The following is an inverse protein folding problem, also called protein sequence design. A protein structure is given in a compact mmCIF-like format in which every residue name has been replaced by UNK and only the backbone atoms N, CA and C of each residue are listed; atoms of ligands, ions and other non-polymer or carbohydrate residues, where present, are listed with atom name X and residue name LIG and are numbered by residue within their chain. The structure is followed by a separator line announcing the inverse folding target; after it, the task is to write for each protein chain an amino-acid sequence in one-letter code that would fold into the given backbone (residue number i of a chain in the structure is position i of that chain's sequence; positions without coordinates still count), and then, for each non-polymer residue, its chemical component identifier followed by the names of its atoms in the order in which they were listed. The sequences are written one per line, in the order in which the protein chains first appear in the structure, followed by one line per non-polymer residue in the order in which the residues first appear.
data_IF_550637101718
#
_entry.id   IF_550637101718
#
_cell.length_a   1.000
_cell.length_b   1.000
_cell.length_c   1.000
_cell.angle_alpha   90.00
_cell.angle_beta   90.00
_cell.angle_gamma   90.00
#
_symmetry.space_group_name_H-M   'P 1'
#
loop_
_entity.id
_entity.type
_entity.pdbx_description
1 polymer ?
#
# COMPACT_ATOMS: atom_id res chain seq x y z
N UNK A 1 -24.10 -28.69 -2.91
CA UNK A 1 -23.22 -28.77 -2.03
C UNK A 1 -21.88 -27.58 -2.40
N UNK A 2 -21.89 -26.56 -1.76
CA UNK A 2 -20.76 -25.42 -1.79
C UNK A 2 -19.23 -26.40 -1.38
N UNK A 3 -18.58 -26.28 -2.27
CA UNK A 3 -17.32 -26.41 -1.75
C UNK A 3 -16.41 -25.51 -1.34
N UNK A 4 -16.39 -25.55 0.35
CA UNK A 4 -15.54 -24.44 1.19
C UNK A 4 -13.91 -24.81 0.43
N UNK A 5 -13.40 -23.84 0.15
CA UNK A 5 -11.66 -23.50 0.14
C UNK A 5 -11.35 -23.87 1.52
N UNK A 6 -10.84 -24.15 1.49
CA UNK A 6 -9.26 -24.51 3.02
C UNK A 6 -8.67 -23.13 3.04
N UNK A 7 -8.88 -23.01 4.70
CA UNK A 7 -7.95 -21.93 4.83
C UNK A 7 -6.97 -21.17 4.47
N UNK A 8 -5.83 -22.43 4.45
CA UNK A 8 -4.77 -22.58 3.87
C UNK A 8 -4.61 -21.60 3.07
N UNK A 9 -5.32 -22.16 1.96
CA UNK A 9 -5.55 -21.60 0.33
C UNK A 9 -5.91 -20.50 0.21
N UNK A 10 -6.71 -19.82 1.10
CA UNK A 10 -7.29 -18.53 0.99
C UNK A 10 -6.14 -17.91 1.53
N UNK A 11 -5.27 -17.92 2.88
CA UNK A 11 -4.25 -17.26 3.01
C UNK A 11 -3.24 -16.88 2.18
N UNK A 12 -2.34 -18.47 1.44
CA UNK A 12 -1.47 -18.55 0.51
C UNK A 12 -1.72 -17.40 -0.61
N UNK A 13 -3.11 -17.70 -0.81
CA UNK A 13 -3.53 -16.49 -2.28
C UNK A 13 -3.17 -15.14 -1.62
N UNK A 14 -3.91 -15.03 -0.83
CA UNK A 14 -3.95 -13.59 -0.08
C UNK A 14 -2.17 -12.92 0.20
N UNK A 15 -1.14 -13.75 0.76
CA UNK A 15 0.24 -13.37 0.51
C UNK A 15 0.17 -12.57 -0.82
N UNK A 16 0.06 -13.90 -1.45
CA UNK A 16 0.59 -13.53 -2.74
C UNK A 16 0.40 -12.35 -3.61
N UNK A 17 -1.16 -12.11 -3.22
CA UNK A 17 -1.65 -10.70 -3.81
C UNK A 17 -1.02 -9.93 -3.57
N UNK A 18 -0.39 -9.90 -1.82
CA UNK A 18 -0.60 -8.54 -1.23
C UNK A 18 1.55 -8.19 -1.91
N UNK A 19 2.14 -9.63 -2.22
CA UNK A 19 3.35 -9.08 -2.37
C UNK A 19 3.46 -8.86 -4.08
N UNK A 20 2.41 -9.67 -4.89
CA UNK A 20 2.21 -8.81 -6.29
C UNK A 20 2.12 -6.71 -5.89
N UNK A 21 1.32 -6.47 -4.97
CA UNK A 21 0.79 -5.40 -5.12
C UNK A 21 2.46 -4.46 -4.30
N UNK A 22 2.69 -5.28 -3.64
CA UNK A 22 4.30 -4.25 -3.00
C UNK A 22 5.40 -4.48 -3.65
N UNK A 23 5.66 -5.44 -4.92
CA UNK A 23 6.47 -5.40 -5.90
C UNK A 23 6.07 -4.28 -7.18
N UNK A 24 4.85 -3.67 -6.99
CA UNK A 24 4.13 -2.72 -8.02
C UNK A 24 3.62 -3.70 -9.19
N UNK A 25 3.58 -4.30 -9.20
CA UNK A 25 2.76 -5.76 -10.11
C UNK A 25 1.71 -5.41 -10.43
N UNK A 26 0.88 -5.29 -9.69
CA UNK A 26 -0.70 -4.73 -9.98
C UNK A 26 -1.02 -3.10 -9.01
N UNK A 27 -2.12 -2.56 -9.55
CA UNK A 27 -2.87 -1.83 -9.07
C UNK A 27 -3.60 -2.33 -7.47
N UNK A 28 -3.76 -1.18 -6.42
CA UNK A 28 -4.51 -1.60 -5.26
C UNK A 28 -6.17 -1.91 -6.01
N UNK A 29 -6.36 -1.27 -6.60
CA UNK A 29 -7.99 -1.82 -7.60
C UNK A 29 -7.49 -3.06 -7.59
N UNK A 30 -7.34 -3.54 -8.50
CA UNK A 30 -6.74 -4.54 -9.42
C UNK A 30 -6.46 -5.89 -8.14
N UNK A 31 -5.57 -5.85 -7.08
CA UNK A 31 -5.42 -6.97 -5.92
C UNK A 31 -6.67 -6.64 -5.37
N UNK A 32 -7.46 -5.54 -5.00
CA UNK A 32 -8.98 -5.68 -4.07
C UNK A 32 -10.03 -6.43 -4.78
N UNK A 33 -9.68 -6.12 -6.52
CA UNK A 33 -10.84 -7.44 -7.27
C UNK A 33 -10.26 -8.56 -7.25
N UNK A 34 -9.01 -8.88 -6.90
CA UNK A 34 -8.72 -10.54 -6.88
C UNK A 34 -8.81 -10.72 -5.97
N UNK A 35 -9.02 -10.42 -5.04
CA UNK A 35 -9.35 -10.72 -3.28
C UNK A 35 -10.67 -10.69 -3.33
N UNK A 36 -11.80 -10.32 -4.42
CA UNK A 36 -12.87 -9.90 -3.97
C UNK A 36 -13.26 -8.87 -3.02
N UNK A 37 -12.89 -8.24 -2.89
CA UNK A 37 -13.16 -7.17 -1.45
C UNK A 37 -12.99 -5.94 -2.07
N UNK A 38 -13.91 -4.32 -1.50
CA UNK A 38 -13.76 -3.38 -1.53
C UNK A 38 -12.76 -3.11 -1.32
N UNK A 39 -12.11 -2.14 -2.25
CA UNK A 39 -10.84 -1.25 -2.58
C UNK A 39 -10.63 -0.73 -1.03
N UNK A 40 -11.50 -0.44 -0.37
CA UNK A 40 -10.95 0.48 1.07
C UNK A 40 -10.72 -0.37 1.93
N UNK A 41 -11.34 -1.94 1.98
CA UNK A 41 -11.37 -2.98 3.03
C UNK A 41 -9.79 -3.44 2.31
N UNK A 42 -9.48 -3.10 1.13
CA UNK A 42 -8.17 -3.75 0.51
C UNK A 42 -7.15 -3.12 1.12
N UNK A 43 -6.67 -1.49 1.38
CA UNK A 43 -6.15 -0.63 2.56
C UNK A 43 -6.58 -0.92 3.68
N UNK A 44 -7.68 -1.31 4.43
CA UNK A 44 -7.46 -1.79 6.07
C UNK A 44 -6.44 -2.48 6.05
N UNK A 45 -6.33 -3.71 5.05
CA UNK A 45 -5.73 -5.01 5.43
C UNK A 45 -4.40 -4.72 4.81
N UNK A 46 -4.05 -3.91 4.08
CA UNK A 46 -2.43 -3.25 3.91
C UNK A 46 -2.24 -2.84 5.15
N UNK A 47 -2.67 -2.25 5.96
CA UNK A 47 -1.89 -1.18 7.34
C UNK A 47 -2.25 -2.25 8.53
N UNK A 48 -2.97 -3.47 8.29
CA UNK A 48 -3.35 -4.71 9.42
C UNK A 48 -1.89 -5.30 9.47
N UNK A 49 -1.80 -5.98 8.06
CA UNK A 49 -0.54 -6.57 7.59
C UNK A 49 0.86 -6.32 7.60
N UNK A 50 0.69 -4.71 7.77
CA UNK A 50 2.31 -4.04 7.54
C UNK A 50 3.00 -4.30 6.00
N UNK A 51 1.99 -4.83 5.10
CA UNK A 51 2.60 -4.36 3.84
C UNK A 51 2.80 -2.80 3.11
N UNK A 52 4.08 -3.14 2.84
CA UNK A 52 4.74 -1.57 2.20
C UNK A 52 4.06 -1.20 0.99
N UNK A 53 3.68 0.17 0.86
CA UNK A 53 3.27 0.80 -0.16
C UNK A 53 4.58 0.22 -1.71
N UNK A 54 4.13 0.11 -2.54
CA UNK A 54 4.94 -0.18 -4.17
C UNK A 54 6.21 1.06 -4.23
N UNK A 55 7.46 0.42 -4.11
CA UNK A 55 8.38 1.41 -4.01
C UNK A 55 8.63 3.04 -4.71
N UNK A 56 7.91 2.31 -6.39
CA UNK A 56 8.22 4.00 -7.00
C UNK A 56 6.67 4.74 -6.85
N UNK A 57 5.39 4.38 -5.51
CA UNK A 57 4.68 5.35 -5.37
C UNK A 57 5.31 5.80 -4.22
N UNK A 58 6.06 4.68 -3.37
CA UNK A 58 6.65 5.49 -1.89
C UNK A 58 7.47 6.63 -2.50
N UNK A 59 8.63 6.10 -3.76
CA UNK A 59 9.55 7.28 -4.18
C UNK A 59 8.63 8.38 -4.42
N UNK A 60 7.71 8.33 -4.96
CA UNK A 60 6.91 9.57 -5.75
C UNK A 60 6.23 10.29 -4.09
N UNK A 61 5.70 9.79 -3.16
CA UNK A 61 5.19 10.36 -2.35
C UNK A 61 6.36 11.24 -1.46
N UNK A 62 7.58 10.49 -1.24
CA UNK A 62 8.48 11.22 -0.42
C UNK A 62 9.18 12.30 -1.16
N UNK A 63 9.03 12.07 -2.85
CA UNK A 63 9.50 13.77 -3.28
C UNK A 63 8.76 14.90 -3.23
N UNK A 64 7.40 14.46 -3.21
CA UNK A 64 6.02 15.26 -3.18
C UNK A 64 5.98 15.94 -1.96
N UNK A 65 6.51 15.09 -0.79
CA UNK A 65 6.26 15.86 0.87
C UNK A 65 7.64 16.40 0.85
N UNK A 66 8.82 16.33 0.47
CA UNK A 66 10.03 17.15 0.52
C UNK A 66 10.22 18.56 -0.46
N UNK A 67 8.86 18.63 -1.07
CA UNK A 67 8.40 19.95 -1.71
C UNK A 67 7.46 20.59 -1.34
N UNK A 68 6.71 19.92 -0.74
CA UNK A 68 5.96 20.69 0.30
C UNK A 68 6.67 21.03 1.63
N UNK A 69 7.71 20.50 2.20
CA UNK A 69 8.10 20.92 2.95
C UNK A 69 8.29 22.56 3.43
N UNK A 70 7.85 23.12 4.28
CA UNK A 70 8.43 24.85 4.26
C UNK A 70 9.79 24.69 4.53
N UNK A 71 10.47 25.84 3.78
CA UNK A 71 11.58 26.32 3.93
C UNK A 71 11.75 27.06 5.42
N UNK A 72 12.91 26.26 5.81
CA UNK A 72 13.37 26.57 7.02
C UNK A 72 13.40 28.13 6.83
N UNK A 73 12.74 29.31 7.52
CA UNK A 73 12.65 30.56 7.56
C UNK A 73 13.78 30.87 8.30
N UNK A 74 15.00 31.23 7.65
CA UNK A 74 15.82 31.77 8.22
C UNK A 74 15.70 33.36 8.28
N UNK A 75 15.13 33.42 9.51
CA UNK A 75 14.60 34.94 9.85
C UNK A 75 16.11 35.51 10.39
N UNK A 76 16.38 36.82 9.95
CA UNK A 76 18.06 37.72 9.92
C UNK A 76 17.88 37.05 11.59
N UNK A 77 19.75 36.64 11.51
CA UNK A 77 19.93 37.09 12.61
C UNK A 77 20.51 38.18 13.40
N UNK A 78 19.63 38.52 14.16
CA UNK A 78 19.47 39.47 15.14
C UNK A 78 21.24 39.62 15.62
N UNK A 79 21.85 40.62 14.93
CA UNK A 79 22.82 41.25 15.71
C UNK A 79 23.04 41.60 17.24
#
# INVERSE_FOLDING_TARGET
MAVAIPERIRERFMEEVLKMYSEGEVSAGRAAEMLGIPRAAFYELLAERGVPLPEKLNRSLLEELEKLRPKKYSGPRRT
#
